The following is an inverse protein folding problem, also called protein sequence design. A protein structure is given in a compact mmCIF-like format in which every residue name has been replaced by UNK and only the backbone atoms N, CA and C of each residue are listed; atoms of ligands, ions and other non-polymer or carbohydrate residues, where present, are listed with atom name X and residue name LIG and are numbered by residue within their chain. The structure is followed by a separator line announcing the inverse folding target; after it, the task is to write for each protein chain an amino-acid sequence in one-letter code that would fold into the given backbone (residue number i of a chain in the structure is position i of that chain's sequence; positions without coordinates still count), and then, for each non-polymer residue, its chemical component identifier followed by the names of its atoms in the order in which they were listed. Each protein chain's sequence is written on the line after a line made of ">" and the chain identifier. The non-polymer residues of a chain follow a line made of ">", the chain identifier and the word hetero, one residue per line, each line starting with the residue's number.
data_IF_170286749810
#
_entry.id   IF_170286749810
#
_cell.length_a   1.000
_cell.length_b   1.000
_cell.length_c   1.000
_cell.angle_alpha   90.00
_cell.angle_beta   90.00
_cell.angle_gamma   90.00
#
_symmetry.space_group_name_H-M   'P 1'
#
loop_
_entity.id
_entity.type
_entity.pdbx_description
1 polymer ?
#
# COMPACT_ATOMS: atom_id res chain seq x y z
N UNK A 1 21.45 35.93 60.64
CA UNK A 1 21.58 35.64 59.45
C UNK A 1 22.48 34.69 58.73
N UNK A 2 22.52 33.21 59.30
CA UNK A 2 21.66 32.17 58.16
C UNK A 2 22.49 32.33 56.80
N UNK A 3 22.97 30.97 57.13
CA UNK A 3 22.97 29.96 55.90
C UNK A 3 22.68 30.75 54.57
N UNK A 4 23.91 31.14 53.71
CA UNK A 4 23.71 30.48 52.35
C UNK A 4 25.25 29.99 51.81
N UNK A 5 26.20 29.58 52.92
CA UNK A 5 27.31 28.59 52.28
C UNK A 5 26.78 27.01 52.25
N UNK A 6 26.50 26.54 50.95
CA UNK A 6 26.62 24.77 50.73
C UNK A 6 25.76 24.66 49.98
N UNK A 7 25.19 24.96 48.67
CA UNK A 7 24.35 24.26 48.51
C UNK A 7 24.21 24.27 46.47
N UNK A 8 25.79 24.40 46.20
CA UNK A 8 26.08 23.99 44.55
C UNK A 8 27.27 23.30 43.92
N UNK A 9 27.38 22.53 45.37
CA UNK A 9 28.05 20.82 45.18
C UNK A 9 26.77 19.60 44.89
N UNK A 10 25.60 19.76 44.20
CA UNK A 10 25.07 18.55 43.81
C UNK A 10 24.37 18.54 42.23
N UNK A 11 24.86 18.00 41.47
CA UNK A 11 23.54 17.19 40.34
C UNK A 11 23.84 17.95 39.14
N UNK A 12 25.19 18.09 38.59
CA UNK A 12 24.34 17.97 37.08
C UNK A 12 25.36 16.46 36.34
N UNK A 13 25.02 15.09 36.90
CA UNK A 13 25.33 13.90 36.65
C UNK A 13 25.12 13.59 34.74
N UNK A 14 25.98 12.88 34.39
CA UNK A 14 26.10 12.55 33.15
C UNK A 14 24.85 12.58 32.01
N UNK A 15 25.75 13.26 31.06
CA UNK A 15 25.15 13.34 29.26
C UNK A 15 26.28 12.82 28.64
N UNK A 16 26.88 11.49 28.79
CA UNK A 16 26.21 10.28 27.82
C UNK A 16 26.66 10.34 26.35
N UNK A 17 27.86 9.84 26.05
CA UNK A 17 27.67 9.28 25.02
C UNK A 17 27.88 9.57 23.38
N UNK A 18 29.43 9.31 23.11
CA UNK A 18 30.32 8.91 22.53
C UNK A 18 29.79 8.74 20.97
N UNK A 19 30.50 8.61 20.14
CA UNK A 19 29.88 8.62 18.49
C UNK A 19 28.98 7.33 18.65
N UNK A 20 28.22 7.61 17.65
CA UNK A 20 28.01 7.17 16.08
C UNK A 20 26.19 7.70 15.11
N UNK A 21 26.78 7.96 14.49
CA UNK A 21 26.15 8.35 13.50
C UNK A 21 25.19 7.39 12.63
N UNK A 22 25.24 5.84 12.88
CA UNK A 22 24.56 5.09 12.79
C UNK A 22 23.07 4.83 13.85
N UNK A 23 22.12 5.89 13.30
CA UNK A 23 21.09 5.99 14.08
C UNK A 23 20.32 4.93 13.26
N UNK A 24 20.68 3.39 13.59
CA UNK A 24 19.13 2.65 13.69
C UNK A 24 18.45 2.27 12.42
N UNK A 25 19.13 1.55 11.55
CA UNK A 25 18.07 0.39 10.67
C UNK A 25 16.36 0.28 11.30
N UNK A 26 15.70 0.65 11.13
CA UNK A 26 14.33 0.99 11.79
C UNK A 26 13.88 -0.53 10.34
N UNK A 27 13.78 -1.66 10.59
CA UNK A 27 14.25 -2.86 9.95
C UNK A 27 12.52 -3.13 9.43
N UNK A 28 11.46 -2.39 9.19
CA UNK A 28 10.37 -2.10 8.52
C UNK A 28 10.55 -1.33 7.37
N UNK A 29 11.22 -0.69 7.46
CA UNK A 29 11.38 0.75 6.66
C UNK A 29 12.03 0.06 5.69
N UNK A 30 12.87 -1.06 5.08
CA UNK A 30 13.37 -1.13 3.67
C UNK A 30 12.06 -1.82 3.24
N UNK A 31 11.39 -2.71 3.93
CA UNK A 31 10.16 -3.30 3.21
C UNK A 31 9.47 -2.93 2.26
N UNK A 32 8.94 -0.99 3.05
CA UNK A 32 7.74 -0.52 2.18
C UNK A 32 8.76 0.24 1.29
N UNK A 33 9.71 0.55 1.30
CA UNK A 33 10.50 1.44 -0.25
C UNK A 33 10.49 0.19 -0.77
N UNK A 34 10.57 -1.28 -1.04
CA UNK A 34 11.00 -2.27 -2.03
C UNK A 34 9.18 -2.87 -2.54
N UNK A 35 8.57 -2.25 -1.48
CA UNK A 35 7.34 -2.43 -2.07
C UNK A 35 6.63 -1.40 -3.16
N UNK A 36 6.93 -0.12 -2.92
CA UNK A 36 7.10 1.16 -3.37
C UNK A 36 7.55 0.68 -4.76
N UNK A 37 8.80 1.01 -4.65
CA UNK A 37 9.81 0.64 -6.44
C UNK A 37 8.84 -0.14 -6.98
N UNK A 38 8.54 -1.44 -6.65
CA UNK A 38 7.82 -2.34 -7.25
C UNK A 38 6.57 -1.93 -7.74
N UNK A 39 5.73 -1.21 -7.41
CA UNK A 39 4.27 -0.48 -7.79
C UNK A 39 5.00 0.48 -8.75
N UNK A 40 5.89 0.95 -8.58
CA UNK A 40 6.43 2.27 -9.34
C UNK A 40 6.67 1.55 -10.89
N UNK A 41 7.03 0.68 -10.80
CA UNK A 41 7.97 -0.37 -11.74
C UNK A 41 6.49 -0.77 -12.61
N UNK A 42 5.40 -0.93 -11.79
CA UNK A 42 4.52 -1.81 -12.86
C UNK A 42 3.91 -0.38 -12.82
N UNK A 43 3.50 0.62 -12.80
CA UNK A 43 2.28 1.70 -13.06
C UNK A 43 3.65 2.36 -13.90
N UNK A 44 4.99 2.65 -14.44
CA UNK A 44 5.76 3.06 -15.25
C UNK A 44 5.36 1.82 -16.62
N UNK A 45 5.64 0.56 -16.58
CA UNK A 45 5.11 -0.70 -17.58
C UNK A 45 3.56 -0.32 -17.91
N UNK A 46 3.07 -0.20 -17.00
CA UNK A 46 1.31 -0.20 -17.45
C UNK A 46 1.10 1.42 -18.43
N UNK A 47 1.78 2.03 -18.22
CA UNK A 47 1.50 3.96 -18.97
C UNK A 47 2.37 3.75 -19.88
N UNK A 48 3.20 3.22 -19.96
CA UNK A 48 4.39 2.18 -21.10
C UNK A 48 3.83 1.64 -22.45
N UNK A 49 2.61 0.38 -22.04
CA UNK A 49 2.26 -0.20 -22.31
C UNK A 49 0.62 0.30 -23.30
N UNK A 50 0.12 1.66 -22.28
CA UNK A 50 -0.23 2.52 -22.98
C UNK A 50 -0.32 3.16 -24.25
N UNK A 51 1.04 3.39 -24.43
CA UNK A 51 1.97 4.28 -25.66
C UNK A 51 1.62 3.48 -26.56
N UNK A 52 2.06 2.36 -26.79
CA UNK A 52 1.70 0.86 -28.28
C UNK A 52 0.87 1.08 -28.62
N UNK A 53 0.56 1.73 -30.02
CA UNK A 53 -0.65 1.50 -30.46
C UNK A 53 -1.25 0.23 -30.77
N UNK A 54 -0.75 -0.28 -31.52
CA UNK A 54 -1.26 -2.38 -32.22
C UNK A 54 -1.52 -2.53 -31.06
N UNK A 55 -0.74 -2.46 -29.63
CA UNK A 55 -1.34 -3.41 -28.60
C UNK A 55 -2.82 -2.59 -27.77
N UNK A 56 -2.80 -1.42 -28.01
CA UNK A 56 -3.98 -0.63 -27.41
C UNK A 56 -5.23 -1.10 -28.45
N UNK A 57 -5.07 -1.08 -29.42
CA UNK A 57 -6.07 -1.65 -30.93
C UNK A 57 -6.40 -3.34 -30.68
N UNK A 58 -5.87 -3.75 -29.87
CA UNK A 58 -6.26 -5.37 -29.20
C UNK A 58 -7.13 -5.43 -28.32
N UNK A 59 -7.99 -6.54 -28.54
CA UNK A 59 -9.26 -6.89 -27.54
C UNK A 59 -8.25 -7.57 -25.94
N UNK A 60 -6.94 -7.36 -26.22
CA UNK A 60 -6.77 -8.09 -24.76
C UNK A 60 -6.12 -6.57 -23.99
N UNK A 61 -6.06 -5.24 -24.58
CA UNK A 61 -5.41 -4.10 -24.07
C UNK A 61 -6.78 -4.16 -22.59
N UNK A 62 -8.13 -3.68 -22.75
CA UNK A 62 -8.82 -3.99 -21.34
C UNK A 62 -8.23 -5.30 -20.53
N UNK A 63 -8.81 -6.42 -20.72
CA UNK A 63 -8.10 -7.35 -19.55
C UNK A 63 -7.05 -7.07 -18.93
N UNK A 64 -5.78 -6.80 -19.63
CA UNK A 64 -4.75 -7.02 -19.19
C UNK A 64 -4.66 -4.67 -17.92
N UNK A 65 -4.65 -4.23 -18.52
CA UNK A 65 -4.53 -3.61 -18.08
C UNK A 65 -5.92 -3.38 -16.26
N UNK A 66 -6.57 -4.35 -16.42
CA UNK A 66 -7.88 -4.49 -15.45
C UNK A 66 -6.88 -5.60 -14.19
N UNK A 67 -6.12 -6.41 -14.81
CA UNK A 67 -4.83 -7.23 -14.38
C UNK A 67 -3.99 -6.68 -13.56
N UNK A 68 -3.41 -5.38 -14.32
CA UNK A 68 -2.38 -4.85 -13.37
C UNK A 68 -3.04 -3.80 -12.60
N UNK A 69 -4.32 -3.13 -12.67
CA UNK A 69 -4.56 -2.49 -11.96
C UNK A 69 -5.27 -3.47 -10.49
N UNK A 70 -5.97 -4.69 -10.61
CA UNK A 70 -6.16 -5.45 -9.47
C UNK A 70 -4.91 -6.03 -8.71
N UNK A 71 -3.64 -6.20 -9.38
CA UNK A 71 -2.49 -6.70 -8.98
C UNK A 71 -2.04 -5.43 -7.81
N UNK A 72 -1.94 -4.51 -8.74
CA UNK A 72 -1.05 -3.35 -7.58
C UNK A 72 -2.22 -3.40 -6.38
N UNK A 73 -3.19 -3.21 -6.69
CA UNK A 73 -4.70 -2.90 -5.72
C UNK A 73 -4.17 -4.02 -4.89
N UNK A 74 -4.13 -5.29 -4.77
CA UNK A 74 -3.82 -6.27 -3.67
C UNK A 74 -2.49 -6.04 -3.09
N UNK A 75 -1.30 -5.89 -3.91
CA UNK A 75 0.22 -5.12 -3.03
C UNK A 75 -0.17 -4.27 -2.00
N UNK A 76 -0.86 -3.01 -2.52
CA UNK A 76 -1.05 -2.08 -1.72
C UNK A 76 -1.85 -2.33 -0.63
N UNK A 77 -3.02 -3.20 -0.61
CA UNK A 77 -3.81 -3.63 0.19
C UNK A 77 -3.06 -4.27 1.75
N UNK A 78 -2.05 -5.37 0.91
CA UNK A 78 -1.62 -6.31 1.31
C UNK A 78 -0.82 -5.70 2.33
N UNK A 79 0.44 -4.84 1.71
CA UNK A 79 1.64 -4.65 2.27
C UNK A 79 1.22 -2.66 3.04
N UNK A 80 0.80 -1.90 1.94
CA UNK A 80 0.76 -0.37 3.03
C UNK A 80 -0.89 -0.35 3.54
N UNK A 81 -2.08 -1.34 3.12
CA UNK A 81 -2.79 -1.20 4.51
C UNK A 81 -2.98 -2.10 5.88
N UNK A 82 -1.53 -2.63 5.72
CA UNK A 82 -1.17 -3.62 6.86
C UNK A 82 -1.84 -4.86 7.08
N UNK A 83 -2.76 -5.32 6.31
CA UNK A 83 -3.66 -6.86 5.99
C UNK A 83 -2.75 -7.92 5.89
N UNK A 84 -1.51 -8.27 5.70
CA UNK A 84 -0.18 -8.75 5.98
C UNK A 84 0.09 -9.42 7.65
N UNK A 85 0.29 -8.05 8.58
CA UNK A 85 0.56 -8.09 9.56
C UNK A 85 -0.08 -8.03 10.51
N UNK A 86 -1.07 -7.71 10.49
CA UNK A 86 -2.43 -7.07 11.26
C UNK A 86 -3.49 -8.30 11.29
N UNK A 87 -4.51 -8.15 12.52
CA UNK A 87 -4.92 -9.52 13.14
C UNK A 87 -5.90 -9.59 11.78
N UNK A 88 -6.52 -10.90 12.29
CA UNK A 88 -7.23 -11.52 10.82
C UNK A 88 -8.99 -10.72 10.41
N UNK A 89 -9.28 -10.16 11.44
CA UNK A 89 -10.15 -9.02 11.71
C UNK A 89 -10.08 -7.75 11.10
N UNK A 90 -9.06 -7.01 10.79
CA UNK A 90 -9.01 -6.30 9.63
C UNK A 90 -9.25 -6.58 8.25
N UNK A 91 -8.52 -8.05 7.63
CA UNK A 91 -9.16 -8.72 6.86
C UNK A 91 -9.53 -9.23 6.65
N UNK A 92 -10.89 -9.84 7.03
CA UNK A 92 -12.16 -9.49 7.04
C UNK A 92 -13.13 -8.21 6.31
N UNK A 93 -12.96 -7.40 7.16
CA UNK A 93 -13.73 -6.50 7.46
C UNK A 93 -13.42 -5.62 5.84
N UNK A 94 -12.07 -5.95 5.65
CA UNK A 94 -11.47 -5.34 4.28
C UNK A 94 -12.25 -6.15 2.91
N UNK A 95 -11.90 -7.73 3.29
CA UNK A 95 -12.38 -8.55 1.94
C UNK A 95 -13.35 -8.63 1.93
N UNK A 96 -14.50 -9.11 3.20
CA UNK A 96 -16.03 -9.26 2.59
C UNK A 96 -16.60 -7.95 1.79
N UNK A 97 -16.84 -6.40 2.32
CA UNK A 97 -17.40 -5.66 1.45
C UNK A 97 -16.40 -5.73 -0.32
N UNK A 98 -15.26 -6.32 -0.27
CA UNK A 98 -14.60 -6.15 -1.47
C UNK A 98 -15.55 -7.27 -2.70
N UNK A 99 -15.57 -8.61 -2.01
CA UNK A 99 -16.03 -9.55 -2.29
C UNK A 99 -17.38 -9.36 -2.66
N UNK A 100 -18.31 -8.68 -2.05
CA UNK A 100 -19.76 -8.51 -2.60
C UNK A 100 -19.35 -7.16 -3.55
N UNK A 101 -19.25 -6.23 -3.50
CA UNK A 101 -18.89 -5.25 -4.37
C UNK A 101 -18.26 -5.99 -5.90
N UNK A 102 -17.15 -6.77 -5.85
CA UNK A 102 -17.03 -7.50 -6.74
C UNK A 102 -18.25 -8.34 -7.63
N UNK A 103 -18.95 -9.12 -6.87
CA UNK A 103 -19.67 -10.15 -7.28
C UNK A 103 -20.94 -9.16 -7.90
N UNK A 104 -21.50 -8.12 -6.89
CA UNK A 104 -22.46 -7.42 -7.53
C UNK A 104 -21.93 -6.63 -9.33
N UNK A 105 -20.85 -6.04 -8.95
CA UNK A 105 -20.24 -5.63 -10.06
C UNK A 105 -20.34 -6.90 -11.19
N UNK A 106 -20.52 -7.89 -11.23
CA UNK A 106 -20.29 -8.78 -11.94
C UNK A 106 -21.63 -9.36 -12.79
N UNK A 107 -22.85 -9.65 -11.64
CA UNK A 107 -24.34 -10.14 -11.67
C UNK A 107 -24.68 -8.66 -12.59
N UNK A 108 -24.34 -7.57 -12.17
CA UNK A 108 -25.05 -6.10 -12.67
C UNK A 108 -24.68 -5.87 -14.17
N UNK A 109 -23.29 -6.79 -14.64
CA UNK A 109 -22.68 -6.73 -16.04
C UNK A 109 -23.61 -8.09 -16.45
N UNK A 110 -23.99 -9.10 -16.06
CA UNK A 110 -24.45 -10.02 -16.56
C UNK A 110 -26.18 -9.71 -16.80
N UNK A 111 -26.77 -9.07 -15.68
CA UNK A 111 -27.97 -8.26 -15.35
C UNK A 111 -27.93 -7.57 -17.41
N UNK A 112 -27.46 -6.45 -17.23
CA UNK A 112 -27.75 -5.80 -18.02
C UNK A 112 -27.34 -6.02 -19.40
N UNK A 113 -26.46 -6.80 -19.41
CA UNK A 113 -25.33 -7.80 -20.45
C UNK A 113 -26.64 -8.27 -21.14
N UNK A 114 -27.43 -9.11 -20.51
CA UNK A 114 -28.58 -10.15 -20.51
C UNK A 114 -29.82 -9.01 -21.63
N UNK A 115 -30.16 -8.09 -20.51
CA UNK A 115 -31.33 -7.70 -21.05
C UNK A 115 -30.93 -6.30 -22.32
N UNK A 116 -29.23 -5.87 -22.77
CA UNK A 116 -29.31 -5.12 -23.69
C UNK A 116 -29.11 -6.10 -25.19
N UNK A 117 -28.65 -7.56 -25.15
CA UNK A 117 -29.01 -8.40 -25.96
C UNK A 117 -30.44 -8.49 -26.85
N UNK A 118 -31.49 -8.50 -25.74
CA UNK A 118 -32.78 -8.82 -26.01
C UNK A 118 -33.55 -7.69 -26.27
N UNK A 119 -32.97 -6.58 -26.17
CA UNK A 119 -33.57 -5.44 -26.13
C UNK A 119 -33.09 -4.67 -27.92
N UNK A 120 -32.56 -5.27 -28.66
CA UNK A 120 -31.54 -4.83 -29.96
C UNK A 120 -32.49 -6.12 -30.92
#
# INVERSE_FOLDING_TARGET
>A
MAAHDSAAAAHATHSDHVAMGELKEHPTWSTYWKVAVILTLITACEVWIYYIPSFVAGHLFVPTLLILSAAKFAIVVMFYMHLRYDHKLFRALFTGPLIVGMVTIVALLFLFGHLAIHAT
#
